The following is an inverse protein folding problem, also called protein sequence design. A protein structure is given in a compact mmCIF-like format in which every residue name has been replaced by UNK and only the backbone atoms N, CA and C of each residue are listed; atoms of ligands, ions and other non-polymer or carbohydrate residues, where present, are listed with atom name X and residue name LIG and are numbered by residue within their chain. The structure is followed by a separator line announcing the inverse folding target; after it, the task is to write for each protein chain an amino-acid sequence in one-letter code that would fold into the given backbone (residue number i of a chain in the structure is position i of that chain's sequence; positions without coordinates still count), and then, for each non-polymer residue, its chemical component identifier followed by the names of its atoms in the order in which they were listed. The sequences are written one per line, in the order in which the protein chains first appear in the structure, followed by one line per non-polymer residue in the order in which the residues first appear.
data_IF_426025564752
#
_entry.id   IF_426025564752
#
_cell.length_a   1.000
_cell.length_b   1.000
_cell.length_c   1.000
_cell.angle_alpha   90.00
_cell.angle_beta   90.00
_cell.angle_gamma   90.00
#
_symmetry.space_group_name_H-M   'P 1'
#
loop_
_entity.id
_entity.type
_entity.pdbx_description
1 polymer ?
#
# COMPACT_ATOMS: atom_id res chain seq x y z
N UNK A 1 11.34 69.38 -2.12
CA UNK A 1 11.61 68.08 -3.21
C UNK A 1 12.36 67.74 -2.02
N UNK A 2 11.65 66.97 -1.28
CA UNK A 2 11.85 65.73 0.20
C UNK A 2 11.39 63.97 -0.48
N UNK A 3 13.16 63.49 -0.10
CA UNK A 3 12.62 62.47 -0.47
C UNK A 3 11.76 61.55 0.51
N UNK A 4 10.91 60.36 0.23
CA UNK A 4 9.91 59.35 1.43
C UNK A 4 10.80 58.25 0.69
N UNK A 5 11.36 57.43 1.37
CA UNK A 5 11.96 56.13 1.07
C UNK A 5 10.59 55.10 1.96
N UNK A 6 9.83 54.23 0.99
CA UNK A 6 9.16 53.14 2.11
C UNK A 6 9.56 52.50 3.32
N UNK A 7 9.00 52.25 4.38
CA UNK A 7 9.51 51.79 5.46
C UNK A 7 8.82 50.37 5.25
N UNK A 8 9.42 49.46 5.05
CA UNK A 8 10.08 47.80 4.71
C UNK A 8 9.43 46.74 6.37
N UNK A 9 8.41 46.88 6.59
CA UNK A 9 7.65 46.23 7.35
C UNK A 9 8.19 44.39 7.70
N UNK A 10 8.98 44.61 8.57
CA UNK A 10 9.55 42.91 8.56
C UNK A 10 8.11 42.34 9.04
N UNK A 11 8.18 41.33 8.57
CA UNK A 11 7.32 40.00 9.38
C UNK A 11 7.88 39.38 9.90
N UNK A 12 7.94 39.58 11.31
CA UNK A 12 8.45 37.96 12.03
C UNK A 12 7.63 37.33 11.99
N UNK A 13 7.91 36.29 11.69
CA UNK A 13 7.19 35.35 11.72
C UNK A 13 7.33 34.80 13.37
N UNK A 14 6.33 34.08 13.80
CA UNK A 14 6.58 33.29 15.18
C UNK A 14 7.74 32.40 15.54
N UNK A 15 8.14 31.95 16.38
CA UNK A 15 8.90 30.99 16.88
C UNK A 15 8.08 29.39 16.81
N UNK A 16 8.47 28.87 15.54
CA UNK A 16 8.00 27.27 15.34
C UNK A 16 8.41 27.10 17.12
N UNK A 17 7.13 26.38 17.64
CA UNK A 17 6.89 25.67 18.53
C UNK A 17 7.66 24.78 18.80
N UNK A 18 8.99 24.14 19.21
CA UNK A 18 9.81 23.47 19.57
C UNK A 18 9.05 22.19 20.04
N UNK A 19 8.70 21.13 19.10
CA UNK A 19 7.90 19.95 19.42
C UNK A 19 9.09 18.69 20.24
N UNK A 20 8.83 18.43 21.25
CA UNK A 20 9.82 17.21 21.51
C UNK A 20 9.92 16.30 20.56
N UNK A 21 11.08 15.30 20.28
CA UNK A 21 11.18 14.19 19.55
C UNK A 21 9.98 13.45 20.24
N UNK A 22 9.14 12.94 19.22
CA UNK A 22 8.33 11.20 19.54
C UNK A 22 9.20 10.63 20.27
N UNK A 23 8.38 10.07 22.00
CA UNK A 23 9.49 8.61 22.14
C UNK A 23 9.54 7.33 21.09
N UNK A 24 10.28 6.80 21.16
CA UNK A 24 10.50 5.52 20.45
C UNK A 24 9.20 4.27 20.58
N UNK A 25 8.20 4.24 19.07
CA UNK A 25 7.66 3.89 19.05
C UNK A 25 7.63 2.46 19.63
N UNK A 26 6.71 1.78 20.58
CA UNK A 26 6.99 0.23 21.00
C UNK A 26 7.00 -0.43 19.92
N UNK A 27 7.74 -1.04 19.13
CA UNK A 27 7.66 -2.04 18.06
C UNK A 27 6.43 -2.53 17.82
N UNK A 28 5.21 -2.16 16.52
CA UNK A 28 4.23 -3.38 16.62
C UNK A 28 4.42 -4.82 16.49
N UNK A 29 4.20 -5.47 17.38
CA UNK A 29 4.01 -7.08 17.33
C UNK A 29 3.25 -7.61 16.34
N UNK A 30 3.86 -8.45 15.28
CA UNK A 30 3.56 -8.61 13.74
C UNK A 30 2.57 -9.93 14.01
N UNK A 31 2.51 -10.61 15.53
CA UNK A 31 1.72 -11.61 15.82
C UNK A 31 2.19 -11.91 17.66
N UNK A 32 2.82 -11.82 18.31
CA UNK A 32 2.70 -11.60 19.89
C UNK A 32 3.01 -12.87 20.56
N UNK A 33 3.78 -14.09 19.60
CA UNK A 33 4.02 -15.20 19.85
C UNK A 33 4.81 -15.75 20.91
N UNK A 34 4.91 -16.55 21.77
CA UNK A 34 5.96 -16.76 22.32
C UNK A 34 7.33 -17.49 20.97
N UNK A 35 8.36 -16.85 21.19
CA UNK A 35 9.83 -17.33 20.50
C UNK A 35 10.31 -18.27 20.88
N UNK A 36 10.26 -19.80 19.52
CA UNK A 36 10.65 -20.99 19.90
C UNK A 36 12.18 -20.99 19.54
N UNK A 37 12.75 -20.21 19.61
CA UNK A 37 14.26 -20.19 19.17
C UNK A 37 14.29 -20.60 17.99
N UNK A 38 14.22 -20.54 16.85
CA UNK A 38 14.09 -21.11 15.84
C UNK A 38 14.27 -19.79 14.59
N UNK A 39 14.54 -18.70 15.45
CA UNK A 39 14.55 -17.36 14.26
C UNK A 39 15.63 -16.99 13.15
N UNK A 40 16.68 -17.71 14.31
CA UNK A 40 18.05 -17.74 13.21
C UNK A 40 18.62 -18.39 11.91
N UNK A 41 17.49 -19.62 11.35
CA UNK A 41 17.58 -19.92 10.38
C UNK A 41 17.01 -18.82 9.47
N UNK A 42 15.45 -18.24 9.26
CA UNK A 42 15.49 -17.16 9.15
C UNK A 42 15.76 -15.64 8.45
N UNK A 43 16.50 -15.65 9.71
CA UNK A 43 17.37 -14.42 9.90
C UNK A 43 18.22 -14.38 8.73
N UNK A 44 18.81 -15.36 8.72
CA UNK A 44 20.27 -15.57 7.47
C UNK A 44 18.90 -15.80 6.26
N UNK A 45 17.91 -16.63 6.14
CA UNK A 45 17.76 -16.52 4.89
C UNK A 45 17.08 -14.93 3.98
N UNK A 46 16.66 -14.42 5.07
CA UNK A 46 16.21 -12.82 4.21
C UNK A 46 17.44 -12.32 4.59
N UNK A 47 18.40 -12.10 4.82
CA UNK A 47 19.80 -11.32 4.55
C UNK A 47 20.44 -12.35 2.87
N UNK A 48 20.56 -13.53 3.00
CA UNK A 48 20.94 -13.88 1.60
C UNK A 48 19.79 -13.21 0.68
N UNK A 49 18.16 -13.21 0.37
CA UNK A 49 17.39 -12.39 -0.65
C UNK A 49 17.78 -11.62 -0.61
N UNK A 50 17.58 -10.80 0.23
CA UNK A 50 17.72 -9.44 0.46
C UNK A 50 19.36 -9.10 -0.30
N UNK A 51 20.84 -9.37 -0.28
CA UNK A 51 21.62 -8.95 -0.91
C UNK A 51 21.46 -9.55 -2.44
N UNK A 52 20.50 -10.75 -2.85
CA UNK A 52 21.01 -11.44 -4.04
C UNK A 52 19.85 -10.77 -4.88
N UNK A 53 18.77 -10.24 -4.56
CA UNK A 53 17.78 -9.28 -4.65
C UNK A 53 18.61 -7.94 -4.96
N UNK A 54 19.19 -7.54 -3.87
CA UNK A 54 19.77 -6.26 -4.31
C UNK A 54 21.09 -6.20 -5.39
N UNK A 55 21.62 -7.14 -5.81
CA UNK A 55 23.02 -7.48 -6.91
C UNK A 55 22.31 -7.54 -8.21
N UNK A 56 20.97 -7.36 -7.93
CA UNK A 56 20.22 -7.77 -9.93
C UNK A 56 20.41 -6.33 -10.30
N UNK A 57 20.83 -6.19 -11.61
CA UNK A 57 20.95 -5.53 -12.68
C UNK A 57 19.85 -4.72 -12.77
N UNK A 58 18.68 -5.38 -12.79
CA UNK A 58 16.84 -4.69 -12.86
C UNK A 58 16.49 -5.79 -12.16
N UNK A 59 14.92 -5.70 -12.07
CA UNK A 59 13.99 -6.31 -10.89
C UNK A 59 12.78 -6.86 -12.03
N UNK A 60 13.08 -6.80 -13.80
CA UNK A 60 11.78 -7.18 -14.46
C UNK A 60 11.42 -8.14 -14.22
N UNK A 61 10.50 -9.22 -14.49
CA UNK A 61 9.89 -10.58 -14.43
C UNK A 61 10.97 -11.22 -15.45
N UNK A 62 11.53 -12.31 -14.40
CA UNK A 62 12.91 -13.52 -15.28
C UNK A 62 12.47 -14.84 -14.54
N UNK A 63 13.50 -15.37 -14.77
CA UNK A 63 13.85 -16.90 -14.25
C UNK A 63 14.03 -16.95 -12.38
N UNK A 64 15.39 -15.80 -12.92
CA UNK A 64 16.33 -15.31 -11.43
C UNK A 64 15.10 -14.01 -10.14
N UNK A 65 14.80 -13.41 -10.69
CA UNK A 65 13.49 -12.60 -9.98
C UNK A 65 12.30 -12.87 -9.35
N UNK A 66 11.93 -14.25 -10.36
CA UNK A 66 10.71 -14.60 -10.15
C UNK A 66 10.86 -16.06 -8.80
N UNK A 67 12.27 -16.69 -8.95
CA UNK A 67 12.85 -16.96 -7.92
C UNK A 67 12.91 -16.77 -6.66
N UNK A 68 13.67 -15.43 -6.52
CA UNK A 68 13.94 -14.42 -5.50
C UNK A 68 12.86 -14.38 -4.66
N UNK A 69 11.78 -13.42 -5.53
CA UNK A 69 10.48 -12.92 -5.22
C UNK A 69 9.74 -13.99 -4.55
N UNK A 70 10.12 -15.21 -5.30
CA UNK A 70 8.95 -16.26 -5.12
C UNK A 70 8.83 -17.10 -3.75
N UNK A 71 10.91 -17.12 -3.51
CA UNK A 71 10.96 -17.66 -2.27
C UNK A 71 10.91 -16.66 -0.49
N UNK A 72 10.85 -15.67 -1.48
CA UNK A 72 10.65 -14.49 0.36
C UNK A 72 9.15 -14.46 -0.19
N UNK A 73 8.11 -14.28 -0.56
CA UNK A 73 6.75 -14.56 -0.55
C UNK A 73 6.73 -16.21 -0.17
N UNK A 74 7.29 -17.03 -0.19
CA UNK A 74 7.07 -18.06 0.77
C UNK A 74 7.63 -18.40 2.12
N UNK A 75 8.37 -17.46 2.35
CA UNK A 75 8.95 -17.07 3.74
C UNK A 75 8.08 -16.75 4.68
N UNK A 76 7.52 -14.95 3.60
CA UNK A 76 6.45 -14.54 4.37
C UNK A 76 5.46 -15.17 4.70
N UNK A 77 4.92 -15.73 4.15
CA UNK A 77 3.50 -16.34 4.11
C UNK A 77 3.45 -18.12 5.20
N UNK A 78 4.41 -18.59 5.04
CA UNK A 78 5.34 -19.36 6.26
C UNK A 78 4.33 -19.94 7.42
N UNK A 79 3.33 -20.56 7.54
CA UNK A 79 3.08 -20.50 8.92
C UNK A 79 3.80 -20.96 10.15
N UNK A 80 4.87 -21.85 9.61
CA UNK A 80 6.18 -22.25 10.74
C UNK A 80 6.61 -21.38 11.01
N UNK A 81 7.39 -20.09 9.88
CA UNK A 81 8.10 -18.89 10.25
C UNK A 81 7.18 -18.17 10.87
N UNK A 82 6.03 -17.88 10.88
CA UNK A 82 5.01 -16.85 11.09
C UNK A 82 4.90 -17.10 13.00
N UNK A 83 5.38 -18.11 13.70
CA UNK A 83 5.76 -18.40 15.12
C UNK A 83 6.52 -17.59 15.82
N UNK A 84 7.82 -17.20 15.04
CA UNK A 84 9.12 -16.46 15.52
C UNK A 84 9.03 -14.73 14.97
N UNK A 85 7.87 -14.61 14.29
CA UNK A 85 7.80 -12.96 13.28
C UNK A 85 8.22 -12.15 13.81
N UNK A 86 8.13 -11.57 15.41
CA UNK A 86 8.53 -10.81 16.50
C UNK A 86 9.89 -11.12 16.39
N UNK A 87 10.65 -12.02 16.65
CA UNK A 87 11.31 -12.21 16.68
C UNK A 87 12.42 -11.76 15.18
N UNK A 88 11.97 -12.28 14.64
CA UNK A 88 12.51 -12.43 13.02
C UNK A 88 12.33 -10.79 12.20
N UNK A 89 11.64 -9.91 12.59
CA UNK A 89 11.64 -9.04 12.31
C UNK A 89 12.18 -8.16 13.36
N UNK A 90 12.01 -7.74 14.70
CA UNK A 90 13.26 -7.25 15.76
C UNK A 90 14.78 -7.58 15.38
N UNK A 91 14.89 -8.61 14.86
CA UNK A 91 16.00 -9.01 14.67
C UNK A 91 17.10 -7.77 14.29
N UNK A 92 18.43 -7.09 14.90
CA UNK A 92 19.16 -5.91 14.32
C UNK A 92 19.26 -6.01 13.25
N UNK A 93 19.79 -7.12 12.87
CA UNK A 93 20.29 -7.10 11.05
C UNK A 93 19.14 -7.41 10.04
N UNK A 94 18.08 -8.18 10.42
CA UNK A 94 16.93 -8.05 9.59
C UNK A 94 16.17 -6.43 9.68
N UNK A 95 15.76 -5.87 10.47
CA UNK A 95 15.53 -4.29 11.23
C UNK A 95 16.97 -3.53 10.26
N UNK A 96 17.62 -3.54 10.18
CA UNK A 96 18.22 -2.73 9.07
C UNK A 96 18.68 -2.55 7.64
N UNK A 97 17.67 -3.83 7.00
CA UNK A 97 17.93 -4.58 5.85
C UNK A 97 16.41 -4.20 5.27
N UNK A 98 15.02 -3.98 6.64
CA UNK A 98 13.76 -3.75 6.34
C UNK A 98 13.44 -2.70 5.11
N UNK A 99 14.01 -1.47 5.36
CA UNK A 99 13.55 -0.55 4.46
C UNK A 99 14.05 -0.61 3.20
N UNK A 100 15.61 -0.98 2.71
CA UNK A 100 15.86 -1.48 1.22
C UNK A 100 15.04 -2.49 0.80
N UNK A 101 14.91 -4.28 1.31
CA UNK A 101 14.23 -4.89 1.17
C UNK A 101 13.07 -4.61 0.84
N UNK A 102 11.73 -3.50 1.43
CA UNK A 102 10.59 -3.05 0.88
C UNK A 102 10.70 -2.66 -0.25
N UNK A 103 11.82 -1.53 -0.09
CA UNK A 103 11.73 -0.76 -1.66
C UNK A 103 12.15 -2.01 -2.80
N UNK A 104 12.92 -3.15 -2.43
CA UNK A 104 13.19 -3.70 -3.58
C UNK A 104 11.29 -4.30 -3.48
N UNK A 105 11.01 -5.03 -2.95
CA UNK A 105 9.92 -5.88 -3.29
C UNK A 105 8.42 -4.80 -4.04
N UNK A 106 8.61 -3.33 -3.57
CA UNK A 106 8.16 -1.78 -4.08
C UNK A 106 8.45 -2.11 -5.45
N UNK A 107 9.80 -2.15 -6.68
CA UNK A 107 9.99 -1.64 -7.43
C UNK A 107 10.07 -3.22 -8.08
N UNK A 108 10.33 -3.96 -7.58
CA UNK A 108 9.66 -5.55 -8.75
C UNK A 108 8.29 -5.89 -8.41
N UNK A 109 7.51 -5.54 -7.77
CA UNK A 109 5.76 -5.45 -7.95
C UNK A 109 5.76 -4.14 -9.07
N UNK A 110 6.17 -2.72 -8.92
CA UNK A 110 5.85 -2.36 -10.12
C UNK A 110 6.21 -2.73 -11.63
N UNK A 111 8.12 -3.45 -11.27
CA UNK A 111 8.24 -3.77 -12.82
C UNK A 111 7.12 -5.09 -13.21
N UNK A 112 6.91 -5.96 -12.74
CA UNK A 112 6.05 -6.89 -12.62
C UNK A 112 4.66 -6.85 -13.48
N UNK A 113 4.27 -5.74 -12.10
CA UNK A 113 2.78 -5.38 -12.94
C UNK A 113 2.89 -4.14 -14.32
N UNK A 114 4.21 -3.62 -14.79
CA UNK A 114 4.53 -2.93 -15.78
C UNK A 114 4.15 -3.62 -16.84
N UNK A 115 5.52 -5.07 -16.96
CA UNK A 115 5.37 -6.14 -17.75
C UNK A 115 4.09 -6.81 -18.11
N UNK A 116 3.01 -7.01 -17.67
CA UNK A 116 2.23 -7.71 -17.27
C UNK A 116 0.84 -6.74 -18.25
N UNK A 117 1.55 -5.33 -17.72
CA UNK A 117 0.01 -4.60 -18.31
C UNK A 117 0.58 -4.32 -19.94
N UNK A 118 1.57 -3.71 -20.01
CA UNK A 118 2.00 -4.06 -21.48
C UNK A 118 2.00 -5.45 -22.37
N UNK A 119 1.96 -6.63 -21.93
CA UNK A 119 1.72 -8.15 -22.43
C UNK A 119 0.47 -7.92 -22.80
N UNK A 120 -0.53 -7.51 -21.84
CA UNK A 120 -1.66 -7.69 -21.83
C UNK A 120 -2.55 -6.77 -23.11
N UNK A 121 -2.05 -5.21 -22.81
CA UNK A 121 -2.89 -4.50 -23.52
C UNK A 121 -1.89 -5.20 -25.17
N UNK A 122 -0.70 -5.79 -25.63
CA UNK A 122 -0.60 -6.00 -26.67
C UNK A 122 -0.98 -7.62 -27.35
N UNK A 123 -1.67 -7.93 -26.51
CA UNK A 123 -2.30 -9.39 -26.80
C UNK A 123 -3.48 -9.07 -27.83
N UNK A 124 -3.76 -10.12 -28.31
CA UNK A 124 -5.07 -10.19 -29.25
C UNK A 124 -5.99 -10.79 -28.43
N UNK A 125 -6.01 -11.03 -27.41
CA UNK A 125 -7.14 -11.77 -26.15
C UNK A 125 -6.57 -10.94 -24.97
N UNK A 126 -6.53 -9.67 -24.98
CA UNK A 126 -6.89 -9.50 -23.64
C UNK A 126 -6.88 -9.66 -22.19
N UNK A 127 -8.63 -10.45 -22.70
CA UNK A 127 -8.71 -11.05 -21.75
C UNK A 127 -8.52 -12.53 -21.06
N UNK A 128 -8.11 -13.15 -22.13
CA UNK A 128 -7.39 -14.38 -21.62
C UNK A 128 -5.77 -14.20 -21.17
N UNK A 129 -4.77 -13.05 -21.85
CA UNK A 129 -3.82 -12.55 -21.37
C UNK A 129 -4.10 -12.87 -19.72
N UNK A 130 -5.00 -11.77 -19.66
CA UNK A 130 -4.97 -11.10 -18.03
C UNK A 130 -5.03 -12.66 -16.77
N UNK A 131 -6.08 -13.80 -17.55
CA UNK A 131 -6.16 -14.99 -16.61
C UNK A 131 -5.02 -15.32 -16.23
N UNK A 132 -3.65 -15.21 -17.32
CA UNK A 132 -2.59 -16.02 -16.93
C UNK A 132 -1.43 -15.20 -15.94
N UNK A 133 -1.99 -14.16 -15.54
CA UNK A 133 -1.42 -13.33 -14.61
C UNK A 133 -0.91 -14.02 -13.54
N UNK A 134 0.12 -14.45 -12.75
CA UNK A 134 0.52 -15.31 -11.80
C UNK A 134 -0.09 -14.57 -10.11
N UNK A 135 -0.59 -13.29 -10.38
CA UNK A 135 -1.07 -13.00 -9.01
C UNK A 135 -2.99 -13.09 -8.97
N UNK A 136 -3.02 -13.10 -10.66
CA UNK A 136 -4.62 -12.56 -10.52
C UNK A 136 -5.80 -13.01 -9.39
N UNK A 137 -5.85 -14.20 -8.87
CA UNK A 137 -6.68 -15.02 -8.18
C UNK A 137 -5.99 -14.70 -6.64
N UNK A 138 -5.40 -13.90 -6.46
CA UNK A 138 -4.57 -13.41 -4.53
C UNK A 138 -5.54 -11.99 -5.36
N UNK A 139 -5.46 -10.96 -6.50
CA UNK A 139 -6.14 -9.89 -6.00
C UNK A 139 -7.72 -9.95 -5.94
N UNK A 140 -8.23 -10.53 -6.74
CA UNK A 140 -9.37 -11.67 -6.48
C UNK A 140 -9.95 -11.70 -5.36
N UNK A 141 -9.56 -12.36 -4.70
CA UNK A 141 -9.65 -12.74 -2.98
C UNK A 141 -9.08 -12.00 -2.56
N UNK A 142 -8.34 -10.56 -2.46
CA UNK A 142 -8.13 -9.59 -1.58
C UNK A 142 -9.44 -8.33 -1.95
N UNK A 143 -9.52 -8.58 -3.00
CA UNK A 143 -10.36 -7.76 -3.28
C UNK A 143 -11.77 -8.05 -2.84
N UNK A 144 -12.03 -9.08 -2.59
CA UNK A 144 -13.56 -9.84 -2.37
C UNK A 144 -13.18 -9.82 -0.82
N UNK A 145 -12.42 -9.72 -0.31
CA UNK A 145 -11.99 -9.40 1.51
C UNK A 145 -11.96 -8.16 1.75
N UNK A 146 -11.44 -7.30 0.99
CA UNK A 146 -11.73 -5.67 1.50
C UNK A 146 -12.90 -5.18 0.87
N UNK A 147 -13.36 -5.95 -0.62
CA UNK A 147 -14.85 -5.31 -0.27
C UNK A 147 -16.30 -5.97 1.08
N UNK A 148 -16.01 -6.89 1.26
CA UNK A 148 -16.63 -7.27 2.17
C UNK A 148 -16.17 -7.04 4.16
N UNK A 149 -15.34 -6.60 4.14
CA UNK A 149 -14.51 -5.80 5.37
C UNK A 149 -15.18 -4.57 5.27
N UNK A 150 -15.74 -4.07 4.50
CA UNK A 150 -16.60 -2.34 3.82
C UNK A 150 -18.03 -2.48 4.30
N UNK A 151 -18.40 -3.90 3.47
CA UNK A 151 -19.98 -3.56 2.88
C UNK A 151 -21.07 -3.68 4.83
N UNK A 152 -20.46 -3.94 5.98
CA UNK A 152 -21.25 -4.22 6.83
C UNK A 152 -20.84 -3.15 7.67
N UNK A 153 -19.88 -2.01 7.21
CA UNK A 153 -19.85 -0.93 8.40
C UNK A 153 -20.60 0.24 7.80
N UNK A 154 -21.57 0.49 6.99
CA UNK A 154 -22.39 1.44 6.24
C UNK A 154 -23.83 0.51 5.91
N UNK A 155 -25.11 1.48 5.92
CA UNK A 155 -25.77 0.84 5.33
C UNK A 155 -26.42 1.18 3.76
N UNK A 156 -25.35 1.32 3.55
CA UNK A 156 -25.33 1.86 1.82
C UNK A 156 -24.60 0.83 0.90
N UNK A 157 -24.49 1.13 -0.39
CA UNK A 157 -23.70 0.52 -1.41
C UNK A 157 -22.37 1.68 -1.36
N UNK A 158 -21.07 0.93 -1.30
CA UNK A 158 -20.45 2.01 -1.77
C UNK A 158 -20.13 1.70 -3.41
N UNK A 159 -20.74 3.37 -3.54
CA UNK A 159 -20.88 3.45 -4.90
C UNK A 159 -19.34 4.18 -5.32
N UNK A 160 -18.75 5.49 -5.16
CA UNK A 160 -17.94 6.07 -5.62
C UNK A 160 -16.40 5.58 -5.02
N UNK A 161 -15.05 5.61 -5.37
CA UNK A 161 -14.06 5.21 -4.75
C UNK A 161 -12.79 5.78 -4.93
N UNK A 162 -12.13 6.13 -4.34
CA UNK A 162 -11.46 6.50 -4.67
C UNK A 162 -9.91 5.93 -4.48
N UNK A 163 -8.79 5.70 -4.87
CA UNK A 163 -8.20 4.16 -5.02
C UNK A 163 -6.14 5.23 -4.92
N UNK A 164 -5.97 4.88 -4.44
CA UNK A 164 -4.47 5.73 -4.27
C UNK A 164 -3.18 4.84 -4.30
N UNK A 165 -2.53 4.96 -4.97
CA UNK A 165 -1.36 4.00 -5.49
C UNK A 165 -1.84 3.12 -6.47
N UNK A 166 -2.80 3.09 -7.51
CA UNK A 166 -3.38 2.45 -8.22
C UNK A 166 -2.24 1.63 -9.20
N UNK A 167 -0.98 1.91 -9.69
CA UNK A 167 -0.03 0.99 -10.55
C UNK A 167 -0.68 0.83 -11.74
N UNK A 168 0.63 0.28 -12.33
CA UNK A 168 0.07 0.05 -14.27
C UNK A 168 -0.97 -1.01 -13.78
N UNK A 169 -1.15 -2.18 -13.27
CA UNK A 169 -1.80 -3.01 -13.64
C UNK A 169 -3.27 -3.00 -12.36
N UNK A 170 -4.16 -2.19 -12.46
CA UNK A 170 -5.16 -1.32 -11.59
C UNK A 170 -6.15 -2.79 -11.02
N UNK A 171 -5.82 -4.17 -10.86
CA UNK A 171 -6.64 -5.28 -10.77
C UNK A 171 -7.77 -5.04 -9.50
N UNK A 172 -7.45 -4.24 -8.95
CA UNK A 172 -8.26 -4.41 -7.17
C UNK A 172 -9.84 -3.02 -7.80
N UNK A 173 -8.80 -2.00 -8.92
CA UNK A 173 -10.04 -1.16 -9.13
C UNK A 173 -10.81 -1.89 -10.53
N UNK A 174 -10.20 -2.48 -11.21
CA UNK A 174 -11.44 -3.22 -12.13
C UNK A 174 -12.15 -4.41 -11.60
N UNK A 175 -12.07 -4.94 -10.69
CA UNK A 175 -12.76 -5.92 -9.82
C UNK A 175 -13.56 -5.01 -8.95
N UNK A 176 -13.30 -4.09 -8.48
CA UNK A 176 -14.75 -3.30 -8.04
C UNK A 176 -15.62 -2.63 -9.13
N UNK A 177 -15.32 -2.06 -9.79
CA UNK A 177 -16.32 -1.84 -10.96
C UNK A 177 -17.00 -3.05 -11.45
N UNK A 178 -16.37 -4.10 -12.09
CA UNK A 178 -17.06 -5.17 -12.92
C UNK A 178 -17.94 -6.09 -11.34
N UNK A 179 -17.70 -6.51 -10.09
CA UNK A 179 -17.95 -7.28 -9.29
C UNK A 179 -18.98 -6.49 -8.29
N UNK A 180 -18.52 -5.32 -8.38
CA UNK A 180 -18.98 -4.48 -7.19
C UNK A 180 -19.94 -3.18 -7.45
N UNK A 181 -20.11 -2.53 -8.63
CA UNK A 181 -20.68 -1.99 -9.88
C UNK A 181 -20.08 -0.25 -8.76
N UNK A 182 -18.64 -0.69 -8.14
CA UNK A 182 -18.39 0.72 -7.94
C UNK A 182 -17.65 1.65 -8.79
N UNK A 183 -17.86 3.49 -9.30
CA UNK A 183 -16.91 3.86 -10.03
C UNK A 183 -15.57 4.59 -8.95
N UNK A 184 -14.55 4.18 -9.71
CA UNK A 184 -13.59 4.16 -9.10
C UNK A 184 -12.50 5.09 -9.54
N UNK A 185 -12.25 6.29 -8.84
CA UNK A 185 -10.88 7.08 -9.49
C UNK A 185 -9.46 7.04 -9.27
N UNK A 186 -8.88 6.64 -9.81
CA UNK A 186 -7.37 5.87 -9.73
C UNK A 186 -6.64 7.14 -9.60
N UNK A 187 -5.56 7.43 -8.31
CA UNK A 187 -4.69 8.33 -8.15
C UNK A 187 -3.00 7.76 -8.46
N UNK A 188 -1.87 8.06 -8.81
CA UNK A 188 -0.96 7.69 -8.82
C UNK A 188 -0.04 8.31 -9.18
N UNK A 189 1.07 8.62 -8.60
CA UNK A 189 2.71 9.35 -8.95
C UNK A 189 3.33 9.46 -10.33
N UNK A 190 2.87 8.04 -10.69
CA UNK A 190 4.12 7.26 -12.08
C UNK A 190 2.89 7.67 -12.77
N UNK A 191 3.26 8.32 -14.30
CA UNK A 191 2.57 8.83 -15.47
C UNK A 191 2.39 7.52 -16.43
N UNK A 192 3.77 6.59 -16.07
CA UNK A 192 3.77 5.70 -17.02
C UNK A 192 2.75 4.77 -16.36
N UNK A 193 2.34 4.34 -15.07
CA UNK A 193 1.29 3.57 -14.31
C UNK A 193 0.36 4.01 -15.02
N UNK A 194 -0.50 5.35 -14.71
CA UNK A 194 -1.92 5.85 -14.96
C UNK A 194 -1.60 5.22 -16.18
N UNK A 195 -1.20 6.05 -17.46
CA UNK A 195 -1.29 5.73 -18.75
C UNK A 195 -1.06 4.28 -19.22
N UNK A 196 -0.69 3.30 -18.73
CA UNK A 196 -0.44 2.27 -18.72
C UNK A 196 -1.84 1.14 -18.54
N UNK A 197 -2.27 2.03 -16.91
CA UNK A 197 -4.00 1.78 -16.58
C UNK A 197 -4.54 2.26 -17.20
N UNK A 198 -4.93 2.95 -17.70
CA UNK A 198 -5.94 3.67 -19.09
C UNK A 198 -5.98 2.62 -20.11
N UNK A 199 -4.49 2.30 -20.93
CA UNK A 199 -4.65 1.28 -21.87
C UNK A 199 -5.29 0.02 -21.62
N UNK A 200 -4.92 -0.50 -20.83
CA UNK A 200 -5.05 -1.96 -20.00
C UNK A 200 -6.83 -1.90 -20.09
N UNK A 201 -7.30 -1.39 -19.31
CA UNK A 201 -8.61 -1.13 -18.92
C UNK A 201 -9.33 -0.73 -20.22
N UNK A 202 -8.96 0.56 -20.85
CA UNK A 202 -9.50 0.16 -22.30
C UNK A 202 -9.70 -0.97 -23.35
N UNK A 203 -8.32 -1.54 -23.32
CA UNK A 203 -8.25 -3.18 -24.61
C UNK A 203 -9.25 -3.84 -23.58
N UNK A 204 -9.06 -3.77 -22.32
CA UNK A 204 -10.15 -5.15 -21.60
C UNK A 204 -11.54 -4.48 -21.89
N UNK A 205 -12.05 -3.34 -22.48
CA UNK A 205 -13.58 -3.42 -22.11
C UNK A 205 -14.03 -2.46 -21.12
N UNK A 206 -13.36 -2.39 -20.03
CA UNK A 206 -13.76 -1.89 -18.60
C UNK A 206 -13.97 -0.48 -18.39
N UNK A 207 -15.23 -0.12 -17.75
CA UNK A 207 -15.81 1.21 -17.51
C UNK A 207 -15.92 1.71 -16.19
N UNK A 208 -16.49 3.02 -15.42
CA UNK A 208 -16.30 3.16 -14.30
C UNK A 208 -14.93 3.18 -13.77
N UNK A 209 -14.03 3.51 -14.31
CA UNK A 209 -12.44 3.64 -14.00
C UNK A 209 -12.26 5.19 -14.80
N UNK A 210 -11.41 5.93 -13.08
CA UNK A 210 -11.03 7.21 -13.75
C UNK A 210 -9.39 7.31 -13.69
N UNK A 211 -8.48 7.78 -14.58
CA UNK A 211 -7.10 8.08 -13.88
C UNK A 211 -6.72 9.24 -13.68
N UNK A 212 -5.84 9.56 -12.58
CA UNK A 212 -5.63 11.25 -12.58
C UNK A 212 -4.01 10.86 -12.31
N UNK A 213 -2.96 11.46 -12.33
CA UNK A 213 -1.45 11.37 -12.46
C UNK A 213 -1.15 12.98 -11.17
N UNK A 214 -0.40 12.38 -9.89
CA UNK A 214 -0.40 13.20 -8.76
C UNK A 214 -0.45 12.47 -7.14
N UNK A 215 -0.25 13.52 -6.61
CA UNK A 215 -0.19 12.53 -5.38
C UNK A 215 -0.95 13.13 -4.66
N UNK A 216 -1.76 12.18 -3.78
CA UNK A 216 -2.83 12.36 -2.54
C UNK A 216 -2.34 13.47 -1.69
N UNK A 217 -1.03 13.70 -1.31
CA UNK A 217 -0.79 14.91 -0.57
C UNK A 217 -0.74 16.26 -1.03
N UNK A 218 -0.76 16.39 -2.19
CA UNK A 218 -1.18 17.78 -3.19
C UNK A 218 -2.63 18.02 -3.18
N UNK A 219 -3.64 16.90 -2.48
CA UNK A 219 -4.86 17.25 -2.80
C UNK A 219 -5.40 17.82 -1.75
N UNK A 220 -6.44 18.76 -1.65
CA UNK A 220 -6.64 19.62 -0.52
C UNK A 220 -8.56 19.25 -0.22
N UNK A 221 -8.72 18.96 -1.00
CA UNK A 221 -10.48 18.59 -1.30
C UNK A 221 -10.48 17.15 -1.81
N UNK A 222 -10.91 16.03 -1.06
CA UNK A 222 -11.24 15.07 -1.27
C UNK A 222 -12.70 14.63 -0.92
N UNK A 223 -13.63 15.14 -0.87
CA UNK A 223 -14.97 15.32 -1.00
C UNK A 223 -15.73 14.19 -1.72
N UNK A 224 -16.74 13.64 -1.43
CA UNK A 224 -17.47 12.37 -2.38
C UNK A 224 -17.33 11.38 -2.57
N UNK A 225 -16.31 10.94 -2.29
CA UNK A 225 -15.97 9.18 -1.74
C UNK A 225 -16.71 8.53 -0.72
N UNK A 226 -17.11 7.70 -0.84
CA UNK A 226 -17.69 6.92 0.20
C UNK A 226 -16.88 6.08 0.93
N UNK A 227 -15.72 5.78 -0.13
CA UNK A 227 -14.20 5.02 -0.10
C UNK A 227 -13.08 5.19 -0.59
N UNK A 228 -12.09 5.50 0.11
CA UNK A 228 -10.48 6.10 -0.11
C UNK A 228 -9.99 4.39 0.44
N UNK A 229 -9.42 4.06 -0.72
CA UNK A 229 -8.34 2.94 -0.59
C UNK A 229 -6.30 3.70 -0.63
N UNK A 230 -6.06 3.06 0.56
CA UNK A 230 -4.87 3.35 0.37
C UNK A 230 -4.09 1.53 -0.19
N UNK A 231 -3.37 2.19 -1.11
CA UNK A 231 -2.40 1.01 -1.40
C UNK A 231 -1.25 0.44 -0.75
N UNK A 232 -0.73 -1.06 -0.65
CA UNK A 232 -0.10 -1.54 0.13
C UNK A 232 1.19 -0.54 0.14
N UNK A 233 1.79 -0.35 -1.23
CA UNK A 233 2.87 0.48 -1.40
C UNK A 233 3.18 1.53 -1.48
N UNK A 234 1.88 2.22 -0.97
CA UNK A 234 1.84 3.73 -1.04
C UNK A 234 2.26 4.20 0.68
N UNK A 235 3.72 4.83 0.82
CA UNK A 235 4.33 4.66 1.78
C UNK A 235 4.57 3.65 2.66
N UNK A 236 6.00 3.30 2.34
CA UNK A 236 6.58 1.94 1.55
C UNK A 236 7.34 1.88 3.41
N UNK A 237 7.74 3.01 4.37
CA UNK A 237 7.75 3.55 5.54
C UNK A 237 6.81 3.43 6.00
N UNK A 238 6.83 3.37 7.68
CA UNK A 238 5.51 3.10 8.74
C UNK A 238 5.05 4.91 8.63
N UNK A 239 6.66 5.64 8.99
CA UNK A 239 5.89 7.25 9.27
C UNK A 239 5.37 7.96 7.74
N UNK A 240 5.88 7.09 7.11
CA UNK A 240 5.58 8.16 5.81
C UNK A 240 3.99 7.77 5.83
N UNK A 241 3.86 6.15 5.71
CA UNK A 241 2.47 5.71 5.65
C UNK A 241 1.62 6.46 6.95
N UNK A 242 1.43 6.47 7.90
CA UNK A 242 0.97 7.61 8.69
C UNK A 242 0.80 8.32 8.52
N UNK A 243 2.08 9.32 7.51
CA UNK A 243 1.58 10.44 7.09
C UNK A 243 0.95 10.88 5.90
N UNK A 244 0.92 10.01 5.21
CA UNK A 244 -0.53 9.77 4.20
C UNK A 244 -1.37 9.53 4.91
N UNK A 245 -1.98 8.53 5.65
CA UNK A 245 -3.17 8.69 6.99
C UNK A 245 -3.53 10.12 7.86
N UNK A 246 -2.58 10.86 8.05
CA UNK A 246 -2.76 12.17 8.75
C UNK A 246 -3.58 12.81 7.78
N UNK A 247 -2.92 13.22 6.74
CA UNK A 247 -2.78 14.28 5.35
C UNK A 247 -4.45 13.55 4.96
N UNK A 248 -4.40 12.23 4.77
CA UNK A 248 -6.18 12.18 4.42
C UNK A 248 -7.24 12.32 5.86
N UNK A 249 -7.11 12.11 6.95
CA UNK A 249 -7.61 12.11 7.95
C UNK A 249 -8.20 14.02 8.06
N UNK A 250 -7.45 15.10 7.15
CA UNK A 250 -7.77 16.35 7.46
C UNK A 250 -8.37 16.72 5.73
N UNK A 251 -8.44 15.89 4.94
CA UNK A 251 -8.50 16.89 3.80
C UNK A 251 -9.86 15.76 3.71
N UNK A 252 -10.07 14.51 3.80
CA UNK A 252 -11.52 13.88 3.95
C UNK A 252 -12.71 14.24 4.59
N UNK A 253 -14.00 14.08 4.00
CA UNK A 253 -14.92 14.34 5.12
C UNK A 253 -15.09 13.59 6.29
N UNK A 254 -15.76 14.35 7.35
CA UNK A 254 -15.97 13.34 8.33
C UNK A 254 -17.20 11.90 8.04
N UNK A 255 -16.61 10.79 9.32
CA UNK A 255 -17.42 9.49 8.74
C UNK A 255 -17.06 9.06 7.53
N UNK A 256 -16.47 9.61 5.83
CA UNK A 256 -15.81 8.67 5.53
C UNK A 256 -15.12 7.57 5.45
N UNK A 257 -14.92 6.47 4.95
CA UNK A 257 -14.20 5.46 5.35
C UNK A 257 -12.70 5.53 4.74
N UNK A 258 -11.62 4.84 4.80
CA UNK A 258 -10.91 4.50 4.81
C UNK A 258 -10.23 3.47 4.85
N UNK A 259 -9.74 2.71 3.84
CA UNK A 259 -9.05 1.41 3.61
C UNK A 259 -7.70 0.82 3.41
N UNK A 260 -6.87 0.82 4.34
CA UNK A 260 -5.30 1.04 4.04
C UNK A 260 -5.02 -0.52 4.05
N UNK A 261 -4.60 -0.86 2.98
CA UNK A 261 -3.71 -2.18 2.96
C UNK A 261 -2.18 -2.22 4.03
N UNK A 262 -2.24 -3.38 4.71
CA UNK A 262 -0.72 -3.08 6.05
C UNK A 262 -0.36 -4.93 5.69
N UNK A 263 0.21 -5.28 6.06
CA UNK A 263 0.36 -6.32 6.51
C UNK A 263 0.54 -6.99 8.08
N UNK A 264 0.80 -8.23 8.54
CA UNK A 264 0.36 -8.92 9.65
C UNK A 264 1.43 -9.57 9.98
N UNK A 265 1.87 -10.71 10.76
CA UNK A 265 3.04 -11.55 11.28
C UNK A 265 4.16 -11.31 10.03
N UNK A 266 4.68 -12.28 9.53
CA UNK A 266 6.19 -12.43 8.56
C UNK A 266 5.53 -11.56 7.40
N UNK A 267 4.35 -11.36 6.72
CA UNK A 267 4.58 -10.65 6.05
C UNK A 267 4.91 -8.76 5.59
N UNK A 268 5.26 -8.56 6.83
CA UNK A 268 5.50 -7.47 7.20
C UNK A 268 7.06 -7.24 6.78
N UNK A 269 7.56 -8.16 6.19
CA UNK A 269 8.70 -8.43 5.65
C UNK A 269 8.79 -7.65 4.05
N UNK A 270 7.71 -7.75 3.55
CA UNK A 270 6.93 -6.94 2.22
C UNK A 270 6.35 -6.02 2.23
N UNK A 271 5.33 -5.31 3.53
CA UNK A 271 5.10 -4.59 3.08
C UNK A 271 4.94 -3.93 4.74
N UNK A 272 4.98 -2.39 4.82
CA UNK A 272 4.79 -2.00 6.32
C UNK A 272 3.63 -2.25 6.96
N UNK A 273 3.57 -2.83 8.61
CA UNK A 273 2.49 -3.07 9.29
C UNK A 273 2.09 -1.67 10.24
N UNK A 274 0.52 -1.58 9.64
CA UNK A 274 0.11 -0.77 10.27
C UNK A 274 -0.66 -1.20 11.82
N UNK A 275 -0.16 -0.18 12.80
CA UNK A 275 -0.60 -0.11 14.19
C UNK A 275 -2.42 0.08 14.08
N UNK A 276 -3.54 -0.76 14.08
CA UNK A 276 -4.70 -0.18 13.83
C UNK A 276 -5.17 0.73 15.54
N UNK A 277 -4.50 0.53 17.01
CA UNK A 277 -4.47 1.60 17.72
C UNK A 277 -3.84 3.12 17.44
N UNK A 278 -3.21 3.32 16.53
CA UNK A 278 -2.32 4.41 16.07
C UNK A 278 -2.36 5.09 14.80
N UNK A 279 -3.96 4.86 14.12
CA UNK A 279 -4.52 5.97 13.23
C UNK A 279 -4.96 7.45 13.77
N UNK A 280 -4.09 8.29 12.92
CA UNK A 280 -4.00 9.67 13.31
C UNK A 280 -5.51 10.37 12.37
N UNK A 281 -6.23 10.65 13.33
CA UNK A 281 -7.52 11.42 12.75
C UNK A 281 -8.76 10.32 12.69
N UNK A 282 -8.47 9.00 12.71
CA UNK A 282 -9.68 8.20 12.60
C UNK A 282 -9.46 7.09 13.20
N UNK A 283 -11.00 6.50 13.51
CA UNK A 283 -11.21 5.53 14.14
C UNK A 283 -11.27 4.24 13.43
N UNK A 284 -10.23 3.33 14.17
CA UNK A 284 -10.28 1.93 13.22
C UNK A 284 -11.67 0.77 13.92
N UNK A 285 -12.23 0.18 12.33
CA UNK A 285 -13.40 0.04 12.45
C UNK A 285 -13.75 -1.88 11.94
N UNK A 286 -12.32 -1.91 11.68
CA UNK A 286 -12.05 -3.71 11.23
C UNK A 286 -10.52 -3.89 10.91
N UNK A 287 -10.57 -5.25 11.21
CA UNK A 287 -9.23 -5.54 10.63
C UNK A 287 -8.99 -6.89 10.53
N UNK A 288 -8.88 -7.18 8.90
CA UNK A 288 -8.50 -8.45 8.66
C UNK A 288 -7.07 -8.61 8.00
N UNK A 289 -6.79 -9.68 9.01
CA UNK A 289 -5.56 -10.67 8.65
C UNK A 289 -5.81 -11.91 7.46
N UNK A 290 -5.34 -12.11 6.46
CA UNK A 290 -5.48 -13.34 5.60
C UNK A 290 -4.44 -14.13 6.32
N UNK A 291 -5.15 -15.48 6.53
CA UNK A 291 -4.22 -16.63 6.97
C UNK A 291 -4.26 -17.74 5.63
N UNK A 292 -4.59 -17.47 4.16
CA UNK A 292 -4.27 -17.62 2.89
C UNK A 292 -2.59 -17.34 2.23
N UNK A 293 -2.75 -17.72 0.75
CA UNK A 293 -1.72 -16.98 0.20
C UNK A 293 -1.98 -15.19 -0.07
N UNK A 294 -3.36 -15.26 0.44
CA UNK A 294 -3.41 -12.79 0.51
C UNK A 294 -2.10 -12.38 0.94
N UNK A 295 -1.31 -11.93 0.99
CA UNK A 295 -0.60 -11.34 1.52
C UNK A 295 -0.60 -9.97 2.18
N UNK A 296 -1.83 -9.11 1.86
CA UNK A 296 -1.94 -7.82 2.46
C UNK A 296 -3.11 -8.34 3.60
N UNK A 297 -2.64 -7.56 4.54
CA UNK A 297 -3.88 -7.46 5.84
C UNK A 297 -4.54 -6.19 5.71
N UNK A 298 -5.68 -5.92 5.88
CA UNK A 298 -6.52 -4.78 5.89
C UNK A 298 -7.20 -3.74 6.72
N UNK A 299 -6.63 -2.81 7.33
CA UNK A 299 -7.10 -2.15 8.11
C UNK A 299 -8.20 -0.96 7.56
N UNK A 300 -9.74 -0.78 8.06
CA UNK A 300 -10.55 -0.21 7.53
C UNK A 300 -10.92 0.63 8.49
N UNK A 301 -10.91 1.97 8.82
CA UNK A 301 -11.19 3.05 9.47
C UNK A 301 -11.72 3.74 8.84
N UNK A 302 -12.41 5.11 9.86
CA UNK A 302 -13.36 6.03 10.20
C UNK A 302 -13.28 7.47 10.32
N UNK A 303 -13.19 8.16 9.00
CA UNK A 303 -12.21 10.08 9.49
C UNK A 303 -13.13 10.54 10.67
N UNK A 304 -12.90 10.94 11.72
CA UNK A 304 -13.36 11.55 13.26
C UNK A 304 -13.85 12.59 12.49
N UNK A 305 -15.19 13.19 13.39
CA UNK A 305 -15.52 14.24 13.54
C UNK A 305 -14.89 14.96 13.69
N UNK A 306 -14.78 16.15 14.11
CA UNK A 306 -13.78 17.29 14.63
C UNK A 306 -14.64 17.90 15.81
#
# INVERSE_FOLDING_TARGET
MTSSTPTRRSLTHPPQAYQPPRPARPAVHACGHADTGSAHPAVTQVRALHDALASCTDLTPGPRTNDLFGRLVALAVDPTAARDADAILGDPAVATLLPGLRQLCADGEFELERHWARRIVAAADPAAELARFPYHQNYVDLTRLEHHAVSGLVPHRIGRVLFVGSGPLPLTSMLLAERYGCTVDNLDREPDAVALGRSLTAALGRTGLHFDTGDVVDRDDLAGYDLVYLAALAGLEPDAKLGLLSHLARVLTPGTLVLARSAHSLRGLLYPVLDPHDLPGMDTLSVVHPFTDVVNSVVVARVRGA
#
